data_IF_049360689923
#
_entry.id   IF_049360689923
#
_cell.length_a   1.000
_cell.length_b   1.000
_cell.length_c   1.000
_cell.angle_alpha   90.00
_cell.angle_beta   90.00
_cell.angle_gamma   90.00
#
_symmetry.space_group_name_H-M   'P 1'
#
loop_
_entity.id
_entity.type
_entity.pdbx_description
1 polymer ?
#
# COMPACT_ATOMS: atom_id res chain seq x y z
N UNK A 1 -24.40 4.16 -9.12
CA UNK A 1 -24.07 5.76 -9.91
C UNK A 1 -25.72 6.30 -9.79
N UNK A 2 -26.08 5.83 -10.61
CA UNK A 2 -28.19 6.47 -10.65
C UNK A 2 -28.43 6.58 -9.68
N UNK A 3 -28.42 5.40 -9.05
CA UNK A 3 -29.58 5.78 -7.30
C UNK A 3 -28.91 7.13 -6.57
N UNK A 4 -27.52 6.98 -6.40
CA UNK A 4 -26.74 8.44 -5.78
C UNK A 4 -27.44 9.90 -6.49
N UNK A 5 -26.79 9.57 -7.55
CA UNK A 5 -27.52 11.03 -9.01
C UNK A 5 -29.29 10.80 -8.34
N UNK A 6 -29.79 10.21 -8.01
CA UNK A 6 -31.46 10.41 -7.57
C UNK A 6 -31.67 10.73 -6.08
N UNK A 7 -30.19 9.90 -5.55
CA UNK A 7 -30.58 10.21 -4.30
C UNK A 7 -30.28 12.12 -4.29
N UNK A 8 -29.10 12.53 -4.85
CA UNK A 8 -28.91 14.05 -4.71
C UNK A 8 -30.23 15.13 -5.13
N UNK A 9 -30.75 14.66 -6.35
CA UNK A 9 -32.03 15.03 -6.74
C UNK A 9 -33.10 15.23 -6.02
N UNK A 10 -32.97 14.49 -5.01
CA UNK A 10 -34.32 14.05 -4.32
C UNK A 10 -33.73 14.91 -2.72
N UNK A 11 -32.49 15.39 -2.13
CA UNK A 11 -31.67 15.96 -1.17
C UNK A 11 -31.48 14.89 -0.09
N UNK A 12 -30.98 13.54 -0.78
CA UNK A 12 -30.85 12.73 0.37
C UNK A 12 -29.08 12.48 0.96
N UNK A 13 -28.91 12.40 1.91
CA UNK A 13 -27.45 12.42 2.26
C UNK A 13 -27.15 13.60 3.00
N UNK A 14 -27.76 14.46 3.20
CA UNK A 14 -27.61 15.10 4.68
C UNK A 14 -27.06 16.44 3.84
N UNK A 15 -25.88 17.31 4.72
CA UNK A 15 -25.37 18.78 4.24
C UNK A 15 -25.05 18.81 3.07
N UNK A 16 -24.15 17.57 3.02
CA UNK A 16 -23.10 17.26 1.67
C UNK A 16 -24.08 16.69 0.35
N UNK A 17 -25.34 16.53 0.48
CA UNK A 17 -26.21 16.17 -0.55
C UNK A 17 -25.46 15.21 -1.63
N UNK A 18 -24.76 13.92 -1.18
CA UNK A 18 -23.88 12.94 -1.40
C UNK A 18 -25.09 11.95 -1.76
N UNK A 19 -26.67 11.88 -2.06
CA UNK A 19 -27.27 11.05 -2.74
C UNK A 19 -27.15 9.53 -1.77
N UNK A 20 -26.92 9.46 -0.10
CA UNK A 20 -27.05 8.62 0.29
C UNK A 20 -25.38 8.14 0.37
N UNK A 21 -24.52 8.09 -0.04
CA UNK A 21 -23.26 7.79 -0.36
C UNK A 21 -22.30 6.93 1.40
N UNK A 22 -22.79 8.37 2.18
CA UNK A 22 -21.88 8.99 3.03
C UNK A 22 -22.94 8.12 4.12
N UNK A 23 -24.14 7.71 4.27
CA UNK A 23 -25.15 6.97 4.84
C UNK A 23 -24.56 5.89 5.58
N UNK A 24 -24.13 5.80 6.60
CA UNK A 24 -24.53 4.15 7.55
C UNK A 24 -25.34 3.61 6.68
N UNK A 25 -24.55 2.16 6.27
CA UNK A 25 -25.59 1.18 5.49
C UNK A 25 -26.56 0.45 6.91
N UNK A 26 -27.93 0.13 6.60
CA UNK A 26 -29.02 -0.16 7.76
C UNK A 26 -28.38 -1.65 8.04
N UNK A 27 -27.91 -2.23 9.72
CA UNK A 27 -27.73 -3.30 9.55
C UNK A 27 -26.16 -3.70 10.00
N UNK A 28 -25.18 -2.51 9.25
CA UNK A 28 -24.06 -2.77 9.44
C UNK A 28 -23.52 -2.60 10.60
N UNK A 29 -22.54 -3.64 11.25
CA UNK A 29 -22.10 -3.75 12.98
C UNK A 29 -20.67 -2.78 12.40
N UNK A 30 -20.24 -2.37 11.63
CA UNK A 30 -18.84 -1.52 11.46
C UNK A 30 -19.22 -0.10 10.95
N UNK A 31 -20.83 -0.10 11.07
CA UNK A 31 -21.16 1.63 10.67
C UNK A 31 -20.65 2.00 9.23
N UNK A 32 -20.34 0.88 8.49
CA UNK A 32 -19.88 1.29 7.11
C UNK A 32 -21.01 2.09 5.87
N UNK A 33 -20.56 3.32 5.44
CA UNK A 33 -20.84 3.82 4.29
C UNK A 33 -20.85 3.06 3.12
N UNK A 34 -21.86 4.04 2.14
CA UNK A 34 -21.76 3.07 0.83
C UNK A 34 -20.45 2.93 0.06
N UNK A 35 -19.60 4.17 0.39
CA UNK A 35 -18.19 3.96 -0.47
C UNK A 35 -17.56 2.89 0.43
N UNK A 36 -17.73 2.65 1.52
CA UNK A 36 -16.81 1.90 2.11
C UNK A 36 -17.44 0.33 1.61
N UNK A 37 -18.29 -0.09 1.26
CA UNK A 37 -18.65 -1.44 0.94
C UNK A 37 -18.43 -1.35 -0.39
N UNK A 38 -18.32 -0.14 -1.41
CA UNK A 38 -18.06 -0.54 -2.32
C UNK A 38 -16.91 -1.05 -2.78
N UNK A 39 -15.91 -0.13 -1.26
CA UNK A 39 -14.18 -0.62 -1.41
C UNK A 39 -13.75 -2.02 -0.43
N UNK A 40 -14.81 -2.36 0.21
CA UNK A 40 -14.19 -3.73 1.09
C UNK A 40 -14.35 -5.21 0.64
N UNK A 41 -14.01 -5.80 0.70
CA UNK A 41 -13.70 -7.65 0.20
C UNK A 41 -15.25 -8.02 0.53
N UNK A 42 -15.71 -8.12 -0.50
CA UNK A 42 -17.35 -8.95 0.52
C UNK A 42 -17.20 -10.16 -1.07
N UNK A 43 -17.73 -11.39 -0.37
CA UNK A 43 -18.20 -12.29 -1.17
C UNK A 43 -19.47 -12.50 -0.92
N UNK A 44 -20.39 -11.83 -1.44
CA UNK A 44 -21.64 -12.83 -1.60
C UNK A 44 -21.27 -14.37 -2.66
N UNK A 45 -21.35 -15.27 -1.82
CA UNK A 45 -21.52 -16.60 -1.78
C UNK A 45 -22.19 -16.67 -3.79
N UNK A 46 -21.48 -17.50 -3.88
CA UNK A 46 -21.71 -17.70 -6.25
C UNK A 46 -22.39 -16.93 -6.59
N UNK A 47 -21.07 -16.09 -6.57
CA UNK A 47 -21.41 -15.13 -7.86
C UNK A 47 -20.34 -15.08 -8.91
N UNK A 48 -20.33 -13.92 -10.19
CA UNK A 48 -19.19 -14.11 -11.13
C UNK A 48 -17.67 -13.99 -10.93
N UNK A 49 -16.89 -14.57 -11.54
CA UNK A 49 -15.47 -14.69 -11.02
C UNK A 49 -15.09 -13.28 -10.09
N UNK A 50 -14.17 -13.70 -9.43
CA UNK A 50 -14.05 -12.31 -8.20
C UNK A 50 -13.15 -10.92 -9.40
N UNK A 51 -12.65 -11.13 -9.79
CA UNK A 51 -12.07 -10.15 -10.66
C UNK A 51 -13.17 -8.89 -11.72
N UNK A 52 -13.90 -9.80 -12.33
CA UNK A 52 -15.02 -9.13 -12.91
C UNK A 52 -16.09 -8.40 -11.89
N UNK A 53 -16.35 -8.90 -11.25
CA UNK A 53 -16.80 -8.02 -9.62
C UNK A 53 -16.33 -6.37 -9.17
N UNK A 54 -14.94 -7.01 -9.11
CA UNK A 54 -13.75 -5.90 -8.81
C UNK A 54 -13.84 -4.33 -9.48
N UNK A 55 -13.55 -4.96 -10.79
CA UNK A 55 -13.74 -3.93 -12.41
C UNK A 55 -15.23 -3.03 -12.49
N UNK A 56 -15.66 -3.94 -11.85
CA UNK A 56 -17.26 -3.50 -12.25
C UNK A 56 -17.41 -2.05 -10.90
N UNK A 57 -17.11 -2.68 -9.46
CA UNK A 57 -17.28 -1.81 -8.57
C UNK A 57 -15.98 -0.39 -8.79
N UNK A 58 -14.89 -0.82 -9.58
CA UNK A 58 -13.30 0.36 -9.59
C UNK A 58 -14.60 1.37 -10.67
N UNK A 59 -15.27 0.73 -11.69
CA UNK A 59 -16.28 1.50 -12.74
C UNK A 59 -16.98 2.30 -12.06
N UNK A 60 -17.81 1.94 -10.88
CA UNK A 60 -18.28 2.56 -9.93
C UNK A 60 -18.21 3.41 -9.48
N UNK A 61 -17.14 3.74 -8.58
CA UNK A 61 -15.83 4.49 -7.97
C UNK A 61 -15.75 5.83 -9.14
N UNK A 62 -15.59 5.55 -10.13
CA UNK A 62 -15.07 5.89 -11.10
C UNK A 62 -16.19 6.89 -11.92
N UNK A 63 -17.65 6.33 -12.24
CA UNK A 63 -18.49 7.09 -12.31
C UNK A 63 -18.55 8.37 -11.24
N UNK A 64 -18.35 8.06 -9.64
CA UNK A 64 -19.21 8.38 -8.63
C UNK A 64 -17.78 9.82 -8.47
N UNK A 65 -16.89 10.12 -8.96
CA UNK A 65 -15.84 10.76 -8.85
C UNK A 65 -15.98 11.74 -10.29
N UNK A 66 -16.89 10.79 -11.50
CA UNK A 66 -16.75 11.73 -12.85
C UNK A 66 -17.78 12.69 -12.46
N UNK A 67 -18.73 12.07 -11.54
CA UNK A 67 -20.31 12.91 -11.07
C UNK A 67 -19.89 14.18 -9.63
N UNK A 68 -18.66 14.25 -9.46
CA UNK A 68 -18.49 14.96 -8.29
C UNK A 68 -18.86 14.39 -6.98
N UNK A 69 -19.10 12.96 -6.87
CA UNK A 69 -19.90 12.14 -6.00
C UNK A 69 -19.23 11.50 -4.74
N UNK A 70 -17.81 10.89 -4.98
CA UNK A 70 -16.57 10.74 -4.50
C UNK A 70 -15.66 12.00 -4.72
N UNK A 71 -15.02 12.18 -3.36
CA UNK A 71 -14.09 13.49 -3.46
C UNK A 71 -12.60 12.50 -3.48
N UNK A 72 -11.83 13.06 -3.20
CA UNK A 72 -10.68 12.84 -3.17
C UNK A 72 -10.04 12.39 -1.67
N UNK A 73 -10.39 13.71 -0.70
CA UNK A 73 -10.29 13.59 0.55
C UNK A 73 -11.29 12.45 1.13
N UNK A 74 -12.16 11.73 0.53
CA UNK A 74 -13.19 10.43 0.58
C UNK A 74 -11.86 9.30 0.91
N UNK A 75 -11.57 8.96 0.03
CA UNK A 75 -10.04 7.85 0.16
C UNK A 75 -9.19 8.02 1.49
N UNK A 76 -8.77 9.18 1.82
CA UNK A 76 -8.35 8.92 2.97
C UNK A 76 -8.95 9.13 4.74
N UNK A 77 -10.38 9.86 4.22
CA UNK A 77 -11.28 10.33 5.68
C UNK A 77 -11.70 8.53 6.03
N UNK A 78 -12.23 7.88 4.86
CA UNK A 78 -13.04 6.37 5.07
C UNK A 78 -11.56 5.25 4.76
N UNK A 79 -10.52 5.84 4.37
CA UNK A 79 -9.54 4.70 4.58
C UNK A 79 -9.52 3.92 3.46
N UNK A 80 -9.86 4.23 1.91
CA UNK A 80 -10.50 3.17 1.03
C UNK A 80 -9.16 2.34 0.37
N UNK A 81 -7.82 2.58 0.41
CA UNK A 81 -6.80 1.88 -0.08
C UNK A 81 -6.98 0.75 1.07
N UNK A 82 -6.99 1.14 2.22
CA UNK A 82 -6.99 -0.16 3.58
C UNK A 82 -8.43 -0.90 3.32
N UNK A 83 -9.10 -0.53 3.05
CA UNK A 83 -10.54 -1.41 3.19
C UNK A 83 -10.23 -2.27 1.02
N UNK A 84 -9.11 -1.57 0.53
CA UNK A 84 -8.98 -2.15 -0.48
C UNK A 84 -8.18 -3.54 -0.48
N UNK A 85 -7.27 -3.50 0.38
CA UNK A 85 -5.99 -4.30 1.10
C UNK A 85 -6.29 -5.15 0.63
N UNK A 86 -6.68 -6.07 -0.72
CA UNK A 86 -6.94 -7.84 -0.90
C UNK A 86 -6.54 -7.83 -2.54
N UNK A 87 -6.49 -9.22 -2.78
CA UNK A 87 -6.09 -9.56 -4.29
C UNK A 87 -7.37 -9.32 -5.05
N UNK A 88 -8.41 -9.99 -4.32
CA UNK A 88 -9.73 -9.28 -4.72
C UNK A 88 -10.47 -7.98 -5.11
N UNK A 89 -9.77 -7.27 -4.70
CA UNK A 89 -9.72 -5.69 -5.03
C UNK A 89 -8.86 -5.14 -5.86
N UNK A 90 -7.78 -5.48 -6.64
CA UNK A 90 -6.85 -4.61 -7.10
C UNK A 90 -6.85 -4.02 -7.92
N UNK A 91 -8.33 -3.43 -8.95
CA UNK A 91 -8.94 -3.02 -9.52
C UNK A 91 -9.03 -1.87 -8.86
N UNK A 92 -9.80 -1.83 -7.41
CA UNK A 92 -10.28 -0.64 -6.49
C UNK A 92 -9.07 -0.14 -6.10
N UNK A 93 -8.05 -0.88 -5.31
CA UNK A 93 -6.81 -0.43 -5.03
C UNK A 93 -6.28 0.33 -6.13
N UNK A 94 -5.68 -0.22 -7.32
CA UNK A 94 -5.16 0.73 -8.30
C UNK A 94 -6.04 1.87 -8.59
N UNK A 95 -7.60 1.98 -8.49
CA UNK A 95 -7.83 3.51 -9.09
C UNK A 95 -7.86 4.24 -7.74
N UNK A 96 -7.85 3.87 -6.42
CA UNK A 96 -7.66 4.89 -5.32
C UNK A 96 -5.80 5.39 -5.20
N UNK A 97 -4.86 4.54 -5.75
CA UNK A 97 -3.69 4.70 -5.83
C UNK A 97 -3.59 5.31 -6.45
N UNK A 98 -4.11 5.43 -7.53
CA UNK A 98 -3.27 6.00 -8.71
C UNK A 98 -4.34 7.85 -9.02
N UNK A 99 -5.36 7.95 -7.99
CA UNK A 99 -5.98 9.15 -7.79
C UNK A 99 -5.52 9.60 -6.67
N UNK A 100 -5.22 8.82 -5.76
CA UNK A 100 -4.39 9.85 -4.66
C UNK A 100 -3.38 8.59 -3.86
N UNK A 101 -1.60 9.00 -4.65
CA UNK A 101 -0.62 8.27 -3.95
C UNK A 101 -0.31 8.40 -2.97
N UNK A 102 -0.40 9.47 -2.20
CA UNK A 102 -0.45 10.33 -0.76
C UNK A 102 -0.93 9.17 0.58
N UNK A 103 -1.97 8.58 -0.20
CA UNK A 103 -3.39 7.13 0.63
C UNK A 103 -2.36 5.54 0.33
N UNK A 104 -0.99 6.02 0.31
CA UNK A 104 -0.14 4.71 0.14
C UNK A 104 0.89 5.05 1.77
N UNK A 105 0.90 6.31 2.18
CA UNK A 105 1.44 6.98 3.55
C UNK A 105 0.44 6.87 4.37
N UNK A 106 -0.38 7.48 4.46
CA UNK A 106 -1.95 7.42 4.86
C UNK A 106 -1.68 6.31 6.36
N UNK A 107 -2.45 6.91 7.33
CA UNK A 107 -2.59 5.85 8.76
C UNK A 107 -4.10 5.66 8.58
N UNK A 108 -4.59 4.80 8.37
CA UNK A 108 -6.15 4.49 8.81
C UNK A 108 -6.24 3.38 9.37
N UNK A 109 -6.81 3.66 10.47
CA UNK A 109 -7.00 2.94 11.95
C UNK A 109 -5.79 2.74 12.81
N UNK A 110 -5.29 1.43 13.27
CA UNK A 110 -4.21 1.32 14.51
C UNK A 110 -3.40 1.64 13.86
N UNK A 111 -3.11 2.75 13.04
CA UNK A 111 -1.70 3.48 12.97
C UNK A 111 -0.93 2.58 11.73
N UNK A 112 -1.67 1.92 11.40
CA UNK A 112 -0.84 1.10 10.32
C UNK A 112 -0.82 1.74 8.66
N UNK A 113 0.52 1.95 8.31
CA UNK A 113 0.57 2.58 6.76
C UNK A 113 0.06 1.28 6.16
N UNK A 114 -0.21 0.89 4.67
CA UNK A 114 -0.93 0.48 4.14
C UNK A 114 0.06 -1.38 3.74
N UNK A 115 1.60 -0.96 3.78
CA UNK A 115 2.38 -1.52 3.46
C UNK A 115 2.72 -2.76 4.52
N UNK A 116 2.25 -2.26 5.69
CA UNK A 116 2.46 -2.44 7.50
C UNK A 116 1.04 -3.35 7.46
N UNK A 117 0.10 -2.65 7.06
CA UNK A 117 -1.29 -3.44 7.18
C UNK A 117 -1.01 -5.03 6.10
N UNK A 118 -0.75 -5.06 4.85
CA UNK A 118 -0.53 -5.72 3.84
C UNK A 118 0.24 -7.35 4.63
N UNK A 119 1.36 -7.25 5.79
CA UNK A 119 1.80 -7.85 5.95
C UNK A 119 1.50 -8.47 7.44
N UNK A 120 0.03 -8.02 7.46
CA UNK A 120 -0.91 -8.38 9.25
C UNK A 120 -0.54 -10.05 9.68
N UNK A 121 -0.29 -10.76 10.83
CA UNK A 121 -0.36 -12.16 11.00
C UNK A 121 -1.08 -13.34 10.62
N UNK A 122 -2.88 -12.27 10.73
CA UNK A 122 -4.09 -12.95 10.33
C UNK A 122 -4.52 -12.97 8.78
N UNK A 123 -3.69 -12.58 7.85
CA UNK A 123 -3.84 -11.81 6.47
C UNK A 123 -4.02 -12.96 5.89
N UNK A 124 -5.25 -14.01 5.33
CA UNK A 124 -4.90 -14.33 4.11
C UNK A 124 -3.81 -13.83 2.78
N UNK A 125 -2.74 -14.69 1.71
CA UNK A 125 -2.33 -14.60 1.08
C UNK A 125 -1.80 -13.43 1.15
N UNK A 126 -1.35 -12.68 2.21
CA UNK A 126 -0.71 -11.84 2.30
C UNK A 126 0.74 -11.84 1.25
N UNK A 127 1.05 -12.63 0.71
CA UNK A 127 2.48 -12.49 -0.32
C UNK A 127 1.59 -11.91 -1.52
N UNK A 128 0.33 -11.80 -2.24
CA UNK A 128 0.04 -11.17 -3.01
C UNK A 128 -0.11 -9.87 -2.70
N UNK A 129 -0.70 -9.61 -1.32
CA UNK A 129 -1.07 -8.08 -1.00
C UNK A 129 -0.09 -7.12 -0.78
N UNK A 130 0.93 -7.74 -0.13
CA UNK A 130 2.36 -7.23 0.22
C UNK A 130 2.49 -6.92 -1.20
N UNK A 131 3.31 -7.82 -2.60
CA UNK A 131 3.32 -7.69 -3.53
C UNK A 131 2.82 -6.83 -4.82
N UNK A 132 1.26 -6.38 -4.45
CA UNK A 132 0.79 -5.48 -4.35
C UNK A 132 0.98 -4.06 -4.11
N UNK A 133 1.30 -4.11 -2.77
CA UNK A 133 1.23 -2.18 -2.34
C UNK A 133 2.84 -2.23 -2.47
N UNK A 134 3.60 -3.27 -2.04
CA UNK A 134 5.17 -3.01 -2.84
C UNK A 134 5.17 -2.17 -4.20
N UNK A 135 4.79 -2.90 -5.21
CA UNK A 135 4.37 -2.21 -6.65
C UNK A 135 3.87 -1.28 -7.09
N UNK A 136 3.04 -0.71 -6.27
CA UNK A 136 2.10 0.44 -6.28
C UNK A 136 3.15 1.76 -5.68
N UNK A 137 3.62 1.13 -4.54
CA UNK A 137 4.31 2.35 -3.72
C UNK A 137 5.90 2.34 -4.70
N UNK A 138 6.31 1.51 -5.49
CA UNK A 138 7.76 1.34 -6.13
C UNK A 138 7.26 2.27 -7.54
N UNK A 139 5.94 2.49 -8.01
CA UNK A 139 5.79 2.90 -9.05
C UNK A 139 5.46 4.56 -8.86
N UNK A 140 4.88 5.07 -7.46
CA UNK A 140 4.56 6.29 -7.48
C UNK A 140 5.53 6.96 -6.03
N UNK A 141 6.21 5.97 -5.35
CA UNK A 141 7.54 6.43 -4.59
C UNK A 141 8.95 5.89 -4.36
N UNK A 142 9.38 5.90 -5.74
CA UNK A 142 10.40 5.00 -6.16
C UNK A 142 11.47 5.50 -5.39
N UNK A 143 11.76 6.42 -4.91
CA UNK A 143 12.76 7.37 -3.79
C UNK A 143 13.10 6.80 -2.39
N UNK A 144 11.82 6.10 -2.46
CA UNK A 144 11.11 5.35 -0.73
C UNK A 144 11.66 4.17 -0.88
N UNK A 145 11.99 3.63 -1.80
CA UNK A 145 12.09 2.29 -2.30
C UNK A 145 10.09 1.64 -2.05
N UNK A 146 9.11 2.49 -2.36
CA UNK A 146 7.58 1.78 -2.03
C UNK A 146 7.58 1.53 -0.83
N UNK A 147 8.17 2.15 0.35
CA UNK A 147 8.17 2.42 1.72
C UNK A 147 8.35 0.93 2.42
N UNK A 148 9.68 0.18 1.81
CA UNK A 148 9.88 -1.22 2.34
C UNK A 148 10.55 -1.01 3.46
N UNK A 149 11.93 0.43 3.37
CA UNK A 149 12.04 0.42 4.68
C UNK A 149 11.38 1.24 5.73
N UNK A 150 10.21 1.56 5.30
CA UNK A 150 9.17 2.35 6.58
C UNK A 150 9.05 1.78 7.82
N UNK A 151 9.08 2.31 9.00
CA UNK A 151 9.05 1.29 10.28
C UNK A 151 7.56 1.97 10.83
N UNK A 152 7.15 0.95 11.69
CA UNK A 152 6.03 0.85 12.79
C UNK A 152 6.63 0.25 13.79
N UNK A 153 6.34 1.00 14.89
CA UNK A 153 6.83 0.41 16.46
C UNK A 153 8.44 0.17 16.43
N UNK A 154 9.18 0.52 15.44
CA UNK A 154 11.02 0.42 15.42
C UNK A 154 11.03 -0.64 13.77
N UNK A 155 10.35 -1.46 13.74
CA UNK A 155 10.00 -2.67 12.32
C UNK A 155 9.83 -2.10 11.31
N UNK A 156 10.69 -2.42 10.29
CA UNK A 156 10.81 -2.07 9.13
C UNK A 156 9.49 -2.96 8.46
N UNK A 157 8.63 -2.12 7.15
CA UNK A 157 8.00 -3.26 6.47
C UNK A 157 8.69 -4.51 5.60
N UNK A 158 10.20 -4.18 5.70
CA UNK A 158 11.31 -5.64 5.02
C UNK A 158 10.95 -6.36 6.54
N UNK A 159 10.95 -6.35 7.16
CA UNK A 159 11.72 -7.29 8.58
C UNK A 159 10.61 -7.70 9.04
N UNK A 160 9.41 -7.15 8.65
CA UNK A 160 8.00 -7.68 9.29
C UNK A 160 7.75 -8.83 8.22
N UNK A 161 7.86 -8.58 6.82
CA UNK A 161 7.73 -9.26 5.57
C UNK A 161 8.65 -10.52 5.98
N UNK A 162 10.27 -10.57 6.40
CA UNK A 162 10.71 -12.14 6.83
C UNK A 162 10.40 -12.58 7.72
N UNK A 163 9.45 -11.80 8.83
CA UNK A 163 9.04 -12.92 9.77
C UNK A 163 7.61 -13.31 9.60
N UNK A 164 6.73 -12.92 8.78
CA UNK A 164 5.77 -13.21 8.33
C UNK A 164 5.48 -14.13 6.98
N UNK A 165 6.54 -13.48 5.85
CA UNK A 165 5.90 -14.52 4.88
C UNK A 165 7.19 -15.23 4.68
N UNK A 166 8.19 -15.08 5.47
CA UNK A 166 9.74 -15.53 5.28
C UNK A 166 10.46 -15.10 4.22
N UNK A 167 11.76 -15.47 4.43
CA UNK A 167 12.96 -14.36 3.85
C UNK A 167 12.97 -15.18 2.66
N UNK A 168 13.01 -15.92 2.06
CA UNK A 168 13.21 -16.54 0.46
C UNK A 168 11.94 -15.87 0.02
N UNK A 169 10.62 -15.93 -0.01
CA UNK A 169 9.30 -15.64 -0.51
C UNK A 169 9.29 -13.86 -0.67
N UNK A 170 9.24 -13.32 0.59
CA UNK A 170 9.60 -12.09 0.83
C UNK A 170 11.41 -11.51 -0.24
N UNK A 171 11.83 -11.91 -0.22
CA UNK A 171 13.27 -11.72 -1.30
C UNK A 171 12.72 -11.88 -2.88
N UNK A 172 12.13 -12.79 -2.81
CA UNK A 172 11.44 -13.43 -4.57
C UNK A 172 10.49 -11.75 -4.88
N UNK A 173 9.71 -11.38 -4.02
CA UNK A 173 8.26 -10.76 -4.22
C UNK A 173 9.46 -8.85 -4.57
N UNK A 174 10.28 -9.04 -3.28
CA UNK A 174 11.16 -7.72 -3.54
C UNK A 174 11.69 -7.38 -4.41
N UNK A 175 12.77 -8.78 -5.04
CA UNK A 175 13.55 -8.39 -6.61
C UNK A 175 12.35 -8.11 -7.61
N UNK A 176 11.72 -8.67 -7.87
CA UNK A 176 10.34 -8.51 -8.75
C UNK A 176 9.98 -7.34 -8.94
N UNK A 177 9.85 -6.31 -7.55
CA UNK A 177 9.04 -5.44 -7.53
C UNK A 177 10.62 -4.27 -7.34
N UNK A 178 11.29 -4.48 -7.10
CA UNK A 178 12.61 -3.19 -6.96
C UNK A 178 13.67 -4.78 -7.95
N UNK A 179 13.94 -4.71 -9.18
CA UNK A 179 14.97 -5.25 -9.47
C UNK A 179 16.52 -4.38 -9.38
N UNK A 180 17.79 -5.33 -9.18
CA UNK A 180 18.80 -4.63 -9.31
C UNK A 180 18.89 -3.31 -10.33
N UNK A 181 19.14 -2.06 -9.59
CA UNK A 181 19.41 -0.72 -10.60
C UNK A 181 20.41 -0.10 -9.94
N UNK A 182 21.37 1.17 -10.82
CA UNK A 182 21.68 1.84 -9.77
C UNK A 182 20.91 3.35 -9.07
N UNK A 183 19.51 3.05 -10.15
CA UNK A 183 18.78 4.26 -9.61
C UNK A 183 18.17 3.87 -8.44
N UNK A 184 17.84 2.68 -7.93
CA UNK A 184 16.90 2.32 -6.90
C UNK A 184 18.48 1.47 -5.92
N UNK A 185 19.08 1.78 -5.62
CA UNK A 185 20.14 0.96 -4.79
C UNK A 185 19.95 0.56 -3.64
N UNK A 186 19.28 -0.81 -3.47
CA UNK A 186 18.60 -1.23 -2.32
C UNK A 186 19.03 -1.61 -1.45
N UNK A 187 20.42 -2.16 -1.47
CA UNK A 187 21.51 -2.66 -0.53
C UNK A 187 22.12 -0.92 0.32
N UNK A 188 22.17 0.21 -0.42
CA UNK A 188 22.19 1.19 0.01
C UNK A 188 21.50 1.90 1.32
N UNK A 189 20.41 1.28 0.87
CA UNK A 189 18.72 1.59 1.74
C UNK A 189 19.14 0.87 2.86
N UNK A 190 19.12 -0.53 2.93
CA UNK A 190 19.25 -1.54 3.84
C UNK A 190 19.89 -1.06 4.60
N UNK A 191 21.54 -0.92 4.53
CA UNK A 191 22.71 -0.44 5.37
C UNK A 191 21.98 0.95 5.83
N UNK A 192 21.33 1.81 5.55
CA UNK A 192 21.22 3.04 5.82
C UNK A 192 19.82 2.83 6.78
N UNK A 193 18.98 2.09 6.75
CA UNK A 193 17.59 2.55 7.30
C UNK A 193 16.75 1.02 7.97
N UNK A 194 18.03 -0.19 7.68
CA UNK A 194 17.42 -1.63 8.31
C UNK A 194 19.57 -2.56 8.41
N UNK A 195 20.14 -2.32 9.17
CA UNK A 195 21.48 -2.42 8.71
C UNK A 195 21.59 -4.02 9.35
N UNK A 196 20.73 -3.61 10.07
CA UNK A 196 20.27 -5.73 10.65
C UNK A 196 20.28 -6.78 9.55
N UNK A 197 19.15 -6.03 8.33
CA UNK A 197 18.87 -6.84 7.31
C UNK A 197 19.86 -6.72 6.32
N UNK A 198 20.60 -6.43 6.39
CA UNK A 198 22.31 -6.04 5.37
C UNK A 198 22.50 -7.58 4.45
N UNK A 199 23.11 -8.24 5.44
CA UNK A 199 23.29 -9.47 4.86
C UNK A 199 21.89 -10.40 4.27
N UNK A 200 21.03 -10.65 4.73
CA UNK A 200 19.62 -10.90 4.49
C UNK A 200 19.34 -10.43 2.88
N UNK A 201 19.90 -9.49 2.54
CA UNK A 201 19.46 -8.38 1.28
C UNK A 201 20.44 -8.71 0.82
N UNK A 202 21.64 -9.01 0.80
CA UNK A 202 22.94 -8.58 -0.14
C UNK A 202 22.95 -10.11 -0.83
N UNK A 203 22.86 -11.20 -0.38
CA UNK A 203 22.70 -12.66 -0.92
C UNK A 203 21.81 -12.78 -2.21
N UNK A 204 20.48 -11.73 -2.12
CA UNK A 204 19.82 -11.86 -3.20
C UNK A 204 20.43 -10.60 -4.07
N UNK A 205 21.36 -9.78 -4.01
CA UNK A 205 21.50 -8.93 -4.96
C UNK A 205 23.21 -8.94 -4.62
N UNK A 206 24.11 -9.79 -5.61
CA UNK A 206 24.77 -10.03 -5.52
C UNK A 206 25.94 -8.93 -6.01
N UNK A 207 24.91 -8.34 -7.12
CA UNK A 207 25.62 -7.47 -8.18
C UNK A 207 25.47 -6.19 -7.88
N UNK A 208 24.81 -5.49 -6.83
CA UNK A 208 24.07 -4.75 -6.17
C UNK A 208 25.53 -3.92 -5.08
N UNK A 209 26.49 -4.71 -4.93
CA UNK A 209 27.40 -4.21 -4.53
C UNK A 209 28.61 -3.12 -4.86
N UNK A 210 28.29 -3.04 -6.34
CA UNK A 210 29.13 -2.32 -7.08
C UNK A 210 28.05 -1.01 -7.63
N UNK A 211 26.67 -1.48 -7.17
CA UNK A 211 25.81 -0.28 -7.55
C UNK A 211 26.24 1.37 -6.74
N UNK A 212 25.99 2.86 -7.21
CA UNK A 212 26.00 3.87 -6.74
C UNK A 212 25.03 4.22 -6.47
N UNK A 213 24.55 4.96 -4.78
CA UNK A 213 23.64 5.66 -4.11
C UNK A 213 23.39 6.92 -4.88
N UNK A 214 22.59 7.43 -4.65
CA UNK A 214 22.00 8.99 -5.56
C UNK A 214 23.21 10.03 -5.15
N UNK A 215 23.82 9.85 -4.55
CA UNK A 215 24.72 10.78 -4.51
C UNK A 215 26.59 10.44 -4.67
N UNK A 216 26.32 8.68 -5.97
CA UNK A 216 27.45 8.84 -6.42
C UNK A 216 28.51 7.58 -5.56
N UNK A 217 28.22 7.50 -4.68
CA UNK A 217 28.92 6.51 -3.23
C UNK A 217 28.33 5.09 -3.69
N UNK A 218 29.84 4.09 -3.79
CA UNK A 218 29.84 2.74 -3.57
C UNK A 218 29.64 1.96 -2.29
N UNK A 219 29.15 0.99 -1.78
CA UNK A 219 28.70 0.59 -0.72
C UNK A 219 29.77 0.50 0.35
N UNK A 220 31.08 0.03 0.13
CA UNK A 220 31.82 0.27 0.37
C UNK A 220 32.36 1.74 1.29
N UNK A 221 32.81 2.68 0.38
CA UNK A 221 32.10 3.81 1.08
C UNK A 221 31.21 4.14 2.05
N UNK A 222 30.34 3.81 2.24
CA UNK A 222 28.73 4.02 3.28
C UNK A 222 29.04 3.21 4.07
N UNK A 223 29.41 2.07 4.54
CA UNK A 223 30.06 1.12 5.61
C UNK A 223 31.20 1.73 6.52
N UNK A 224 31.96 2.26 5.53
CA UNK A 224 33.48 3.51 6.01
C UNK A 224 32.71 4.67 6.93
N UNK A 225 31.58 5.33 5.67
CA UNK A 225 30.89 6.55 6.49
C UNK A 225 30.01 6.22 7.91
N UNK A 226 29.01 5.07 8.31
CA UNK A 226 28.91 4.60 9.16
C UNK A 226 29.39 4.14 10.53
N UNK A 227 30.61 3.48 10.30
CA UNK A 227 31.46 3.21 10.87
C UNK A 227 32.44 4.24 11.56
N UNK A 228 32.75 5.46 10.87
CA UNK A 228 32.73 6.53 11.18
C UNK A 228 31.90 7.44 12.61
N UNK A 229 30.43 7.59 11.53
CA UNK A 229 29.60 7.84 12.79
C UNK A 229 29.60 7.04 14.04
N UNK A 230 29.50 5.35 14.18
CA UNK A 230 29.36 4.91 15.18
C UNK A 230 30.58 5.07 16.26
N UNK A 231 31.82 5.11 15.81
CA UNK A 231 32.98 5.69 16.49
C UNK A 231 32.55 7.40 16.73
N UNK A 232 31.76 8.26 17.00
CA UNK A 232 31.60 9.26 17.28
C UNK A 232 30.97 9.49 18.26
N UNK A 233 30.15 8.20 18.97
CA UNK A 233 29.49 8.06 20.04
C UNK A 233 29.84 7.62 21.14
N UNK A 234 31.40 8.15 21.42
CA UNK A 234 31.87 7.48 23.05
C UNK A 234 32.13 8.62 23.57
#
# INVERSE_FOLDING_TARGET
>A
PSMAREGCRLGVGGEENRGGLLTVVPNDENNNNTIKWLSQRFSLSGGPSSDEWDRKRAQVLEKLRDLNLLKKADIEEYGLVHDALHPKCKSRFNFFTSWDPAALEARYSQWLVPIHHAIGSDREEKEKVFEMVLKAGMEYFPERLGFLFCKKDGISACKKAFDEIGVDKAMKIIRTCIPPSDDHPILHHAIRHAPDLENDIAQYYPDAVFLRDSNNHILSQVEFYMNLRRGRRT
#
